data_IF_621568034315
#
_entry.id   IF_621568034315
#
_cell.length_a   1.000
_cell.length_b   1.000
_cell.length_c   1.000
_cell.angle_alpha   90.00
_cell.angle_beta   90.00
_cell.angle_gamma   90.00
#
_symmetry.space_group_name_H-M   'P 1'
#
loop_
_entity.id
_entity.type
_entity.pdbx_description
1 polymer ?
#
# COMPACT_ATOMS: atom_id res chain seq x y z
N UNK A 1 21.20 -7.60 15.73
CA UNK A 1 19.71 -8.26 16.17
C UNK A 1 19.41 -8.79 14.62
N UNK A 2 18.42 -10.05 14.99
CA UNK A 2 17.94 -10.82 14.04
C UNK A 2 16.45 -9.37 13.14
N UNK A 3 16.70 -9.93 11.85
CA UNK A 3 15.53 -8.57 11.61
C UNK A 3 14.30 -9.43 11.83
N UNK A 4 13.71 -8.38 12.30
CA UNK A 4 12.25 -8.94 13.08
C UNK A 4 11.15 -7.94 11.72
N UNK A 5 10.58 -8.74 10.35
CA UNK A 5 10.17 -7.89 9.81
C UNK A 5 8.74 -8.15 9.91
N UNK A 6 7.66 -7.08 9.78
CA UNK A 6 6.62 -6.92 9.86
C UNK A 6 5.76 -6.61 8.70
N UNK A 7 4.24 -7.15 8.66
CA UNK A 7 3.58 -6.56 7.62
C UNK A 7 2.19 -5.82 8.46
N UNK A 8 2.22 -4.44 7.79
CA UNK A 8 1.18 -3.82 8.07
C UNK A 8 0.14 -3.92 7.13
N UNK A 9 -1.30 -3.95 6.99
CA UNK A 9 -2.18 -4.06 5.92
C UNK A 9 -3.67 -3.14 6.49
N UNK A 10 -4.56 -2.92 5.04
CA UNK A 10 -5.78 -2.82 5.57
C UNK A 10 -6.43 -3.37 4.75
N UNK A 11 -7.87 -3.82 5.40
CA UNK A 11 -9.01 -4.62 4.84
C UNK A 11 -10.25 -4.13 4.87
N UNK A 12 -10.56 -3.72 3.58
CA UNK A 12 -12.26 -3.96 3.53
C UNK A 12 -12.60 -4.89 2.64
N UNK A 13 -13.26 -5.80 3.39
CA UNK A 13 -13.94 -7.11 2.45
C UNK A 13 -15.24 -7.77 2.93
N UNK A 14 -16.40 -6.86 2.76
CA UNK A 14 -17.63 -7.62 3.29
C UNK A 14 -18.11 -8.94 2.65
N UNK A 15 -17.49 -9.08 1.48
CA UNK A 15 -18.07 -9.96 1.20
C UNK A 15 -17.26 -11.92 0.32
N UNK A 16 -16.01 -11.60 1.89
CA UNK A 16 -15.34 -12.65 2.10
C UNK A 16 -14.47 -13.10 1.00
N UNK A 17 -14.44 -12.10 -0.28
CA UNK A 17 -13.54 -12.55 -1.32
C UNK A 17 -12.19 -12.66 -1.28
N UNK A 18 -11.25 -12.24 -0.15
CA UNK A 18 -9.76 -12.31 0.49
C UNK A 18 -9.77 -13.64 1.21
N UNK A 19 -10.57 -14.26 2.01
CA UNK A 19 -10.41 -15.74 2.91
C UNK A 19 -9.94 -16.39 2.34
N UNK A 20 -10.23 -17.02 1.03
CA UNK A 20 -9.67 -18.35 0.75
C UNK A 20 -8.17 -18.63 0.11
N UNK A 21 -7.78 -17.43 -0.15
CA UNK A 21 -6.88 -17.03 -0.86
C UNK A 21 -5.53 -16.20 0.29
N UNK A 22 -6.66 -16.01 1.43
CA UNK A 22 -5.28 -15.70 2.32
C UNK A 22 -5.08 -16.73 2.91
N UNK A 23 -6.54 -17.85 3.44
CA UNK A 23 -6.03 -19.14 3.61
C UNK A 23 -5.20 -19.82 3.03
N UNK A 24 -5.21 -19.94 1.78
CA UNK A 24 -3.79 -20.73 1.18
C UNK A 24 -3.30 -20.20 1.31
N UNK A 25 -2.24 -18.95 1.55
CA UNK A 25 -0.92 -18.17 1.89
C UNK A 25 -0.08 -17.70 3.38
N UNK A 26 -1.52 -18.54 4.43
CA UNK A 26 -1.21 -18.46 5.65
C UNK A 26 0.10 -18.79 6.09
N UNK A 27 0.61 -19.90 5.86
CA UNK A 27 2.05 -20.48 6.12
C UNK A 27 2.67 -19.07 5.11
N UNK A 28 2.93 -18.99 4.33
CA UNK A 28 3.71 -18.21 3.40
C UNK A 28 3.97 -17.27 4.41
N UNK A 29 2.64 -16.56 4.61
CA UNK A 29 2.47 -14.89 5.46
C UNK A 29 3.36 -14.97 6.76
N UNK A 30 3.05 -16.70 7.50
CA UNK A 30 4.22 -16.91 8.71
C UNK A 30 5.45 -16.73 8.55
N UNK A 31 5.84 -17.83 7.53
CA UNK A 31 7.08 -17.35 7.44
C UNK A 31 7.87 -16.13 6.75
N UNK A 32 7.18 -15.57 5.90
CA UNK A 32 7.59 -14.05 6.07
C UNK A 32 7.92 -13.19 6.82
N UNK A 33 6.75 -12.97 7.87
CA UNK A 33 6.59 -12.15 8.87
C UNK A 33 6.63 -12.63 9.86
N UNK A 34 6.88 -11.35 10.79
CA UNK A 34 7.41 -12.19 12.37
C UNK A 34 5.95 -11.71 12.68
N UNK A 35 5.49 -10.71 12.51
CA UNK A 35 4.16 -9.80 13.17
C UNK A 35 3.33 -9.56 11.59
N UNK A 36 2.33 -9.40 12.05
CA UNK A 36 1.25 -8.69 10.80
C UNK A 36 -0.08 -7.93 11.68
N UNK A 37 -0.50 -7.47 11.37
CA UNK A 37 -1.46 -6.61 11.20
C UNK A 37 -2.27 -5.76 10.78
N UNK A 38 -3.40 -6.49 10.55
CA UNK A 38 -4.51 -5.46 9.53
C UNK A 38 -5.70 -4.57 10.50
N UNK A 39 -5.31 -3.43 9.85
CA UNK A 39 -6.78 -2.48 10.30
C UNK A 39 -7.55 -2.61 9.17
N UNK A 40 -8.99 -3.20 10.37
CA UNK A 40 -10.16 -3.70 9.06
C UNK A 40 -10.99 -2.67 9.19
N UNK A 41 -11.87 -2.77 8.38
CA UNK A 41 -13.56 -2.04 8.56
C UNK A 41 -14.60 -2.54 9.32
N UNK A 42 -15.54 -2.05 10.12
CA UNK A 42 -16.42 -3.04 10.59
C UNK A 42 -17.46 -3.84 9.54
N UNK A 43 -17.12 -3.21 8.16
CA UNK A 43 -17.99 -4.61 7.18
C UNK A 43 -17.74 -5.06 6.96
N UNK A 44 -16.07 -5.54 7.23
CA UNK A 44 -15.54 -6.91 6.84
C UNK A 44 -15.95 -8.57 7.33
N UNK A 45 -16.47 -8.82 6.13
CA UNK A 45 -16.93 -10.05 7.26
C UNK A 45 -16.13 -11.30 8.02
N UNK A 46 -16.92 -12.11 8.50
CA UNK A 46 -16.40 -12.63 9.87
C UNK A 46 -15.47 -13.90 9.15
N UNK A 47 -15.73 -14.46 8.26
CA UNK A 47 -14.83 -15.05 7.66
C UNK A 47 -13.67 -14.73 7.01
N UNK A 48 -13.37 -13.95 6.45
CA UNK A 48 -12.19 -12.88 6.58
C UNK A 48 -11.48 -12.57 8.17
N UNK A 49 -12.32 -11.88 8.98
CA UNK A 49 -11.75 -12.17 10.35
C UNK A 49 -11.14 -13.57 10.74
N UNK A 50 -11.90 -14.59 10.45
CA UNK A 50 -11.41 -15.98 10.89
C UNK A 50 -10.33 -16.62 10.04
N UNK A 51 -9.82 -15.85 8.91
CA UNK A 51 -8.61 -16.25 7.91
C UNK A 51 -7.70 -15.32 8.31
N UNK A 52 -7.86 -14.36 8.62
CA UNK A 52 -6.82 -13.45 9.44
C UNK A 52 -6.11 -14.02 10.31
N UNK A 53 -7.06 -14.44 11.18
CA UNK A 53 -6.46 -15.40 12.75
C UNK A 53 -5.81 -16.38 12.38
N UNK A 54 -6.59 -16.91 11.74
CA UNK A 54 -5.57 -18.23 11.18
C UNK A 54 -4.47 -18.27 10.57
N UNK A 55 -4.45 -16.77 9.71
CA UNK A 55 -2.89 -16.41 8.84
C UNK A 55 -2.43 -15.91 10.45
N UNK A 56 -2.13 -15.87 11.27
CA UNK A 56 -1.17 -14.75 12.38
C UNK A 56 -1.82 -13.43 12.11
N UNK A 57 -2.95 -12.86 11.85
CA UNK A 57 -2.42 -11.41 11.48
C UNK A 57 -3.68 -10.82 12.64
N UNK A 58 -3.00 -10.26 13.41
CA UNK A 58 -3.94 -9.63 14.56
C UNK A 58 -4.76 -8.16 14.00
N UNK A 59 -6.39 -8.42 14.03
CA UNK A 59 -7.34 -7.86 13.40
C UNK A 59 -8.01 -6.62 14.41
N UNK A 60 -8.07 -5.24 14.08
CA UNK A 60 -7.81 -4.21 14.68
C UNK A 60 -8.89 -3.47 13.61
N UNK A 61 -9.94 -3.24 14.50
CA UNK A 61 -11.16 -2.15 13.74
C UNK A 61 -10.60 -0.92 13.59
N UNK A 62 -10.03 -0.43 12.15
CA UNK A 62 -10.24 0.98 11.92
C UNK A 62 -10.55 1.67 11.87
N UNK A 63 -10.10 2.87 12.46
CA UNK A 63 -10.45 4.28 12.76
C UNK A 63 -11.74 4.90 11.69
N UNK A 64 -13.06 5.16 11.59
CA UNK A 64 -13.75 5.68 11.24
C UNK A 64 -13.52 6.68 11.07
N UNK A 65 -12.07 7.57 11.23
CA UNK A 65 -11.57 9.06 10.64
C UNK A 65 -11.35 8.93 9.33
N UNK A 66 -10.97 7.64 8.67
CA UNK A 66 -9.93 7.20 7.28
C UNK A 66 -9.33 6.30 7.33
N UNK A 67 -9.02 6.10 6.01
CA UNK A 67 -8.31 4.89 5.53
C UNK A 67 -6.83 5.57 6.07
N UNK A 68 -6.17 6.60 6.19
CA UNK A 68 -5.08 7.21 6.45
C UNK A 68 -4.90 6.87 8.13
N UNK A 69 -5.66 7.09 9.15
CA UNK A 69 -5.89 6.75 10.13
C UNK A 69 -5.67 5.15 10.47
N UNK A 70 -6.28 4.36 9.18
CA UNK A 70 -6.17 3.06 9.60
C UNK A 70 -5.09 2.56 9.39
N UNK A 71 -4.21 3.14 7.87
CA UNK A 71 -2.90 2.92 7.91
C UNK A 71 -1.59 2.78 8.99
N UNK A 72 -2.10 4.12 9.76
CA UNK A 72 -1.29 4.40 10.70
C UNK A 72 -1.22 3.69 11.74
N UNK A 73 -2.54 3.00 11.83
CA UNK A 73 -3.14 2.15 13.19
C UNK A 73 -2.14 0.76 13.32
N UNK A 74 -1.90 0.28 11.57
CA UNK A 74 -2.12 -0.96 11.40
C UNK A 74 -0.05 -1.23 11.54
N UNK A 75 0.22 0.14 10.74
CA UNK A 75 2.10 0.29 11.22
C UNK A 75 2.24 0.42 12.96
N UNK A 76 1.46 1.18 13.74
CA UNK A 76 1.98 1.56 14.89
C UNK A 76 1.77 -0.39 15.36
N UNK A 77 0.85 -0.69 15.42
CA UNK A 77 0.54 -2.35 16.00
C UNK A 77 1.91 -2.61 16.15
N UNK A 78 2.40 -2.82 14.64
CA UNK A 78 3.25 -4.17 14.37
C UNK A 78 4.60 -3.09 14.62
N UNK A 79 4.76 -1.92 15.26
CA UNK A 79 6.13 -1.52 15.20
C UNK A 79 6.41 -1.21 16.99
N UNK A 80 5.04 -1.28 17.62
CA UNK A 80 4.85 -1.66 19.14
C UNK A 80 5.45 -3.04 19.24
N UNK A 81 4.99 -4.17 18.88
CA UNK A 81 5.49 -5.46 18.98
C UNK A 81 7.75 -5.55 18.13
N UNK A 82 8.17 -4.10 18.35
CA UNK A 82 9.16 -4.37 18.18
C UNK A 82 9.93 -4.62 16.45
N UNK A 83 9.20 -4.46 15.61
CA UNK A 83 9.44 -4.58 14.55
C UNK A 83 10.26 -3.61 13.63
N UNK A 84 11.46 -4.26 13.24
CA UNK A 84 12.65 -3.35 12.33
C UNK A 84 12.74 -2.97 11.46
N UNK A 85 11.94 -3.78 10.50
CA UNK A 85 11.49 -3.47 9.33
C UNK A 85 9.93 -3.35 8.70
N UNK A 86 9.10 -2.64 8.44
CA UNK A 86 7.36 -3.24 8.60
C UNK A 86 7.26 -2.60 6.71
N UNK A 87 6.70 -3.68 6.26
CA UNK A 87 6.44 -3.88 4.68
C UNK A 87 4.50 -3.45 4.79
N UNK A 88 4.27 -2.05 4.42
CA UNK A 88 2.84 -1.82 4.11
C UNK A 88 2.45 -2.44 2.84
N UNK A 89 1.42 -3.06 3.19
CA UNK A 89 0.74 -3.08 1.43
C UNK A 89 -0.69 -3.51 1.68
N UNK A 90 -1.91 -3.02 0.99
CA UNK A 90 -3.07 -3.53 1.09
C UNK A 90 -3.03 -5.09 0.68
N UNK A 91 -4.18 -5.42 1.68
CA UNK A 91 -4.23 -7.14 1.66
C UNK A 91 -4.33 -8.11 0.18
N UNK A 92 -5.53 -7.56 -0.60
CA UNK A 92 -5.56 -7.30 -1.60
C UNK A 92 -4.47 -7.78 -2.55
N UNK A 93 -4.10 -6.86 -2.86
CA UNK A 93 -2.21 -6.01 -3.86
C UNK A 93 -1.06 -7.35 -2.74
N UNK A 94 -0.86 -7.44 -1.48
CA UNK A 94 -0.05 -8.53 -1.00
C UNK A 94 -0.17 -9.76 -1.04
N UNK A 95 -1.27 -10.37 -1.57
CA UNK A 95 -2.29 -11.73 -2.22
C UNK A 95 -2.21 -12.01 -3.40
N UNK A 96 -2.55 -10.97 -4.31
CA UNK A 96 -2.17 -11.44 -5.73
C UNK A 96 -0.87 -11.00 -6.21
N UNK A 97 0.21 -10.60 -5.14
CA UNK A 97 1.39 -10.36 -5.71
C UNK A 97 2.15 -11.84 -5.26
N UNK A 98 1.79 -12.39 -3.93
CA UNK A 98 2.00 -13.52 -3.52
C UNK A 98 1.79 -14.69 -4.28
N UNK A 99 0.68 -14.63 -4.87
CA UNK A 99 0.09 -15.73 -6.15
C UNK A 99 0.61 -15.39 -7.11
N UNK A 100 0.84 -14.08 -8.02
CA UNK A 100 1.91 -14.04 -9.54
C UNK A 100 3.19 -13.93 -9.51
N UNK A 101 3.72 -13.23 -8.24
CA UNK A 101 4.83 -12.89 -8.30
C UNK A 101 6.01 -13.50 -6.95
N UNK A 102 5.93 -14.47 -6.54
CA UNK A 102 6.35 -14.80 -5.59
C UNK A 102 7.79 -14.81 -5.16
N UNK A 103 8.51 -14.88 -6.23
CA UNK A 103 9.70 -15.06 -6.05
C UNK A 103 10.29 -13.23 -5.86
N UNK A 104 9.33 -12.56 -6.80
CA UNK A 104 9.99 -10.70 -7.14
C UNK A 104 9.46 -10.08 -5.08
N UNK A 105 8.67 -11.29 -4.57
CA UNK A 105 8.54 -10.13 -3.35
C UNK A 105 9.38 -10.61 -2.33
N UNK A 106 9.66 -11.81 -2.44
CA UNK A 106 10.51 -12.45 -1.15
C UNK A 106 12.01 -11.90 -1.90
N UNK A 107 12.37 -12.02 -2.70
CA UNK A 107 13.64 -11.13 -3.26
C UNK A 107 13.75 -9.69 -3.08
N UNK A 108 12.52 -9.10 -3.59
CA UNK A 108 12.87 -7.63 -3.04
C UNK A 108 12.88 -7.20 -1.25
N UNK A 109 11.95 -7.88 -0.55
CA UNK A 109 12.06 -7.54 0.78
C UNK A 109 13.23 -7.61 1.26
N UNK A 110 14.09 -9.18 1.11
CA UNK A 110 15.37 -9.06 1.73
C UNK A 110 16.59 -8.21 0.67
N UNK A 111 16.41 -7.97 -0.14
CA UNK A 111 17.49 -6.71 -1.31
C UNK A 111 17.08 -5.34 -0.14
N UNK A 112 16.08 -5.05 0.27
CA UNK A 112 15.66 -3.73 0.98
C UNK A 112 16.10 -3.77 2.37
N UNK A 113 16.25 -5.13 2.70
CA UNK A 113 16.69 -5.36 4.40
C UNK A 113 18.35 -5.15 4.29
N UNK A 114 19.09 -5.49 3.49
CA UNK A 114 20.74 -5.88 2.56
C UNK A 114 21.20 -4.63 2.21
N UNK A 115 20.30 -3.38 2.54
CA UNK A 115 20.88 -2.49 1.45
C UNK A 115 21.61 -1.65 2.45
N UNK A 116 22.55 -0.62 1.56
CA UNK A 116 23.56 0.03 2.27
C UNK A 116 23.74 1.60 1.76
N UNK A 117 23.65 2.44 2.46
CA UNK A 117 22.56 2.72 3.55
C UNK A 117 21.14 2.28 3.54
N UNK A 118 20.76 1.99 5.14
CA UNK A 118 19.50 1.18 5.13
C UNK A 118 18.49 2.39 4.65
N UNK A 119 17.68 1.81 3.76
CA UNK A 119 16.53 2.78 3.69
C UNK A 119 15.83 3.20 4.84
N UNK A 120 15.19 4.70 5.21
CA UNK A 120 14.35 4.94 5.84
C UNK A 120 13.11 4.45 5.48
N UNK A 121 12.87 5.00 4.11
CA UNK A 121 11.44 5.01 3.67
C UNK A 121 11.52 4.57 1.92
N UNK A 122 10.94 3.17 1.46
CA UNK A 122 11.47 2.97 -0.04
C UNK A 122 9.06 2.68 -0.73
N UNK A 123 9.03 3.90 -1.69
CA UNK A 123 8.61 3.05 -2.50
C UNK A 123 8.37 2.25 -3.33
N UNK A 124 7.49 1.20 -2.88
CA UNK A 124 7.10 0.40 -3.80
C UNK A 124 6.59 0.32 -5.31
N UNK A 125 6.80 0.88 -6.21
CA UNK A 125 6.09 1.30 -7.27
C UNK A 125 6.21 0.16 -8.14
N UNK A 126 5.23 0.54 -9.36
CA UNK A 126 5.11 -0.33 -10.34
C UNK A 126 5.93 0.13 -11.66
N UNK A 127 6.35 -1.34 -12.36
CA UNK A 127 7.21 -1.13 -13.74
C UNK A 127 5.79 -0.48 -14.49
N UNK A 128 6.57 -0.04 -15.92
CA UNK A 128 5.60 0.26 -16.55
C UNK A 128 4.69 -0.56 -17.08
N UNK A 129 4.77 -2.30 -17.27
CA UNK A 129 3.89 -3.04 -17.81
C UNK A 129 2.82 -3.47 -16.40
N UNK A 130 3.39 -2.85 -15.15
CA UNK A 130 2.24 -3.36 -14.21
C UNK A 130 1.41 -2.37 -14.06
N UNK A 131 1.77 -1.34 -13.81
CA UNK A 131 1.12 0.05 -14.18
C UNK A 131 -0.11 0.61 -15.23
N UNK A 132 0.61 -0.14 -16.07
CA UNK A 132 -0.35 -0.16 -17.73
C UNK A 132 -1.64 -1.26 -17.06
N UNK A 133 -1.74 -2.17 -16.41
CA UNK A 133 -2.48 -2.97 -16.44
C UNK A 133 -4.00 -2.45 -15.90
N UNK A 134 -3.67 -0.90 -15.27
CA UNK A 134 -4.69 -0.52 -13.96
C UNK A 134 -5.67 0.19 -15.37
N UNK A 135 -7.11 0.36 -14.82
CA UNK A 135 -7.94 1.16 -15.30
C UNK A 135 -7.19 2.48 -15.83
N UNK A 136 -7.84 2.43 -17.20
CA UNK A 136 -7.38 3.64 -17.62
C UNK A 136 -7.05 5.06 -16.87
N UNK A 137 -8.56 4.78 -16.28
CA UNK A 137 -9.07 6.47 -15.34
C UNK A 137 -8.05 6.66 -14.42
N UNK A 138 -7.64 5.38 -13.63
CA UNK A 138 -6.63 4.99 -12.44
C UNK A 138 -5.25 5.42 -13.43
N UNK A 139 -4.97 4.74 -14.41
CA UNK A 139 -3.50 5.35 -15.16
C UNK A 139 -3.47 6.66 -14.99
N UNK A 140 -4.46 7.27 -15.69
CA UNK A 140 -4.67 8.85 -16.27
C UNK A 140 -4.15 9.55 -14.66
N UNK A 141 -4.87 9.42 -13.56
CA UNK A 141 -4.98 10.29 -12.48
C UNK A 141 -4.03 10.10 -11.70
N UNK A 142 -3.53 8.59 -11.27
CA UNK A 142 -1.99 8.27 -11.03
C UNK A 142 -0.79 8.75 -11.43
N UNK A 143 -0.84 8.80 -12.81
CA UNK A 143 0.40 9.32 -13.55
C UNK A 143 0.50 10.63 -13.54
N UNK A 144 -0.58 11.53 -13.61
CA UNK A 144 -0.56 13.03 -13.19
C UNK A 144 -0.33 13.00 -11.74
N UNK A 145 -0.61 12.23 -10.68
CA UNK A 145 -0.33 12.57 -9.22
C UNK A 145 1.48 12.31 -9.15
N UNK A 146 2.11 11.03 -9.85
CA UNK A 146 3.29 11.01 -9.76
C UNK A 146 4.04 11.48 -10.50
N UNK A 147 3.71 12.25 -11.66
CA UNK A 147 4.61 13.49 -11.97
C UNK A 147 4.95 14.63 -10.88
N UNK A 148 3.32 14.84 -10.58
CA UNK A 148 3.64 16.16 -9.35
C UNK A 148 4.72 15.94 -8.51
N UNK A 149 4.48 14.14 -8.04
CA UNK A 149 5.38 13.87 -6.73
C UNK A 149 6.88 14.32 -7.12
N UNK A 150 7.28 13.38 -8.69
CA UNK A 150 8.21 13.02 -9.11
C UNK A 150 9.16 14.48 -8.92
N UNK A 151 8.11 15.59 -9.42
CA UNK A 151 8.65 16.99 -9.75
C UNK A 151 9.35 17.78 -8.41
N UNK A 152 8.24 16.86 -7.33
CA UNK A 152 8.86 17.72 -5.92
C UNK A 152 10.30 17.10 -5.54
N UNK A 153 10.19 15.35 -5.37
CA UNK A 153 11.45 15.23 -5.52
C UNK A 153 12.39 15.27 -6.35
N UNK A 154 12.32 15.77 -7.03
CA UNK A 154 13.70 15.63 -8.28
C UNK A 154 14.11 14.48 -8.91
N UNK A 155 12.96 13.47 -8.54
CA UNK A 155 13.19 11.63 -9.00
C UNK A 155 12.20 11.33 -9.69
N UNK A 156 12.36 10.45 -10.51
CA UNK A 156 10.70 9.60 -10.88
C UNK A 156 10.40 8.87 -9.46
N UNK A 157 9.29 9.34 -9.66
CA UNK A 157 8.55 8.20 -8.24
C UNK A 157 7.55 7.55 -8.52
N UNK A 158 6.93 6.50 -8.39
CA UNK A 158 5.34 6.12 -7.74
C UNK A 158 5.18 5.66 -6.61
N UNK A 159 4.21 6.35 -6.30
CA UNK A 159 3.71 7.03 -4.81
C UNK A 159 2.52 5.95 -4.62
N UNK A 160 1.84 6.07 -5.79
CA UNK A 160 -0.09 5.42 -5.54
C UNK A 160 0.18 4.20 -5.95
N UNK A 161 1.14 3.04 -5.33
CA UNK A 161 1.02 1.76 -5.63
C UNK A 161 0.40 1.06 -4.72
N UNK A 162 -0.12 1.66 -3.19
CA UNK A 162 -0.55 0.77 -2.19
C UNK A 162 0.59 0.15 -1.42
N UNK A 163 1.74 0.52 -1.73
CA UNK A 163 2.71 -0.46 -1.04
C UNK A 163 3.98 0.06 -0.88
N UNK A 164 4.65 -0.16 0.73
CA UNK A 164 5.96 0.97 0.97
C UNK A 164 6.18 -0.08 1.59
N UNK A 165 7.72 0.36 1.84
CA UNK A 165 8.65 -0.45 3.07
C UNK A 165 8.98 0.68 4.25
N UNK A 166 9.54 0.51 5.58
CA UNK A 166 9.82 1.36 6.31
C UNK A 166 11.25 0.83 7.47
N UNK A 167 12.05 1.23 7.46
CA UNK A 167 12.57 0.83 8.78
C UNK A 167 11.73 1.41 10.25
N UNK A 168 12.47 0.64 11.57
CA UNK A 168 11.35 1.27 12.77
C UNK A 168 11.81 2.74 13.06
N UNK A 169 13.16 3.28 12.17
CA UNK A 169 13.25 4.96 11.99
C UNK A 169 11.98 5.24 11.41
N UNK A 170 11.95 5.27 10.01
CA UNK A 170 10.91 5.24 9.28
C UNK A 170 9.56 5.77 9.72
N UNK A 171 9.38 4.64 10.46
CA UNK A 171 7.69 4.25 10.67
C UNK A 171 7.85 5.37 12.01
N UNK A 172 8.31 5.22 13.00
CA UNK A 172 8.75 6.27 14.12
C UNK A 172 8.52 7.70 13.69
N UNK A 173 8.83 7.88 12.50
CA UNK A 173 9.01 9.44 12.16
C UNK A 173 7.53 9.61 11.44
N UNK A 174 6.87 9.00 10.50
CA UNK A 174 5.63 8.97 9.81
C UNK A 174 4.78 9.22 11.11
N UNK A 175 4.80 7.99 12.06
CA UNK A 175 4.18 7.64 12.67
C UNK A 175 3.49 9.66 13.24
N UNK A 176 4.78 9.84 14.03
CA UNK A 176 4.95 11.10 14.62
C UNK A 176 4.56 12.57 14.03
N UNK A 177 4.30 12.67 12.47
CA UNK A 177 4.49 13.55 11.91
C UNK A 177 3.09 13.45 11.07
N UNK A 178 2.50 12.22 10.67
CA UNK A 178 1.48 12.06 9.66
C UNK A 178 0.09 12.54 9.98
N UNK A 179 -0.47 13.58 9.28
CA UNK A 179 -1.96 13.90 9.68
C UNK A 179 -3.26 13.69 8.68
N UNK A 180 -2.26 12.89 7.77
CA UNK A 180 -3.38 12.79 6.75
C UNK A 180 -4.34 11.61 7.54
N UNK A 181 -5.66 12.17 6.24
CA UNK A 181 -6.97 10.41 7.18
C UNK A 181 -7.39 9.54 5.73
N UNK A 182 -6.69 10.37 4.71
CA UNK A 182 -7.45 9.92 3.13
C UNK A 182 -6.23 9.48 2.47
N UNK A 183 -6.40 8.69 1.26
CA UNK A 183 -5.36 8.02 0.06
C UNK A 183 -4.09 9.24 0.65
N UNK A 184 -4.02 10.28 0.40
CA UNK A 184 -2.83 11.44 0.29
C UNK A 184 -1.86 10.64 1.21
N UNK A 185 -2.00 9.96 2.24
CA UNK A 185 -0.91 9.22 2.93
C UNK A 185 0.01 8.79 1.92
N UNK A 186 -0.38 8.39 1.07
CA UNK A 186 0.68 7.70 -0.30
C UNK A 186 1.68 9.39 -1.09
N UNK A 187 1.19 10.22 -0.38
CA UNK A 187 1.69 11.17 -1.00
C UNK A 187 2.80 11.65 0.51
N UNK A 188 2.09 11.94 1.23
CA UNK A 188 2.63 12.40 2.64
C UNK A 188 3.48 11.68 3.39
N UNK A 189 3.43 10.34 3.68
CA UNK A 189 4.71 9.36 4.10
C UNK A 189 6.20 9.54 3.81
N UNK A 190 5.97 9.01 2.17
CA UNK A 190 7.78 9.60 1.42
C UNK A 190 7.88 11.23 1.49
N UNK A 191 6.55 12.01 1.68
CA UNK A 191 7.27 13.73 1.60
C UNK A 191 8.17 13.40 3.06
N UNK A 192 7.48 13.01 4.31
CA UNK A 192 7.64 13.49 5.69
C UNK A 192 8.92 12.83 5.53
N UNK A 193 9.51 11.46 5.36
CA UNK A 193 11.01 10.71 5.27
C UNK A 193 11.66 11.55 4.19
N UNK A 194 11.26 12.17 3.00
CA UNK A 194 12.15 13.01 1.89
C UNK A 194 12.98 14.04 2.73
N UNK A 195 11.54 15.07 3.91
CA UNK A 195 12.12 16.26 4.11
C UNK A 195 13.28 15.80 4.88
N UNK A 196 12.98 15.02 5.68
CA UNK A 196 13.96 14.03 7.06
C UNK A 196 15.22 13.87 6.16
N UNK A 197 15.37 12.96 5.29
CA UNK A 197 16.70 12.35 4.55
C UNK A 197 16.39 11.95 3.32
N UNK A 198 16.38 12.67 2.27
CA UNK A 198 16.31 12.31 0.82
C UNK A 198 17.02 10.78 0.27
N UNK A 199 18.24 10.99 0.75
CA UNK A 199 19.58 9.39 0.75
C UNK A 199 18.93 8.46 0.98
N UNK A 200 18.14 8.51 1.91
CA UNK A 200 17.31 7.42 2.64
C UNK A 200 15.82 6.78 2.27
N UNK A 201 15.37 7.71 1.29
CA UNK A 201 14.21 7.46 0.49
C UNK A 201 14.51 7.01 -0.72
N UNK A 202 14.21 5.81 -0.66
CA UNK A 202 14.35 4.98 -2.15
C UNK A 202 13.08 4.69 -2.73
N UNK A 203 13.33 3.84 -4.20
CA UNK A 203 12.02 4.42 -4.93
C UNK A 203 12.62 2.88 -6.16
N UNK A 204 11.50 2.05 -5.70
CA UNK A 204 11.52 0.32 -6.39
C UNK A 204 10.61 0.35 -7.77
N UNK A 205 10.71 -0.93 -8.15
CA UNK A 205 9.86 -1.01 -9.59
C UNK A 205 9.52 -2.47 -9.30
N UNK A 206 8.29 -2.32 -9.08
CA UNK A 206 7.38 -3.86 -9.14
C UNK A 206 6.82 -4.41 -10.03
N UNK A 207 6.58 -5.78 -10.45
CA UNK A 207 5.62 -6.06 -11.68
C UNK A 207 4.51 -6.86 -10.98
N UNK A 208 4.76 -7.46 -9.46
CA UNK A 208 3.62 -7.67 -9.05
C UNK A 208 2.32 -6.85 -8.30
N UNK A 209 2.77 -5.28 -8.38
CA UNK A 209 1.91 -4.19 -8.06
C UNK A 209 0.89 -4.26 -9.10
N UNK A 210 0.69 -4.86 -9.99
CA UNK A 210 -0.24 -5.22 -11.50
C UNK A 210 -1.87 -5.01 -10.32
N UNK A 211 -2.88 -5.07 -11.44
CA UNK A 211 -4.19 -4.76 -11.40
C UNK A 211 -4.59 -6.27 -11.25
N UNK A 212 -5.00 -6.37 -9.56
CA UNK A 212 -5.28 -7.18 -8.77
C UNK A 212 -7.25 -7.40 -8.58
N UNK A 213 -7.63 -6.10 -8.85
CA UNK A 213 -8.91 -5.95 -8.47
C UNK A 213 -10.12 -6.92 -8.90
N UNK A 214 -9.50 -7.38 -10.60
CA UNK A 214 -10.42 -8.11 -11.39
C UNK A 214 -10.10 -9.80 -10.62
N UNK A 215 -9.39 -9.95 -10.05
CA UNK A 215 -8.85 -11.46 -9.63
C UNK A 215 -10.09 -12.00 -8.66
N UNK A 216 -10.57 -10.86 -7.65
CA UNK A 216 -11.42 -10.89 -7.02
C UNK A 216 -12.93 -10.98 -7.04
N UNK A 217 -12.99 -10.23 -8.26
CA UNK A 217 -14.27 -10.26 -8.76
C UNK A 217 -14.88 -10.93 -10.00
N UNK A 218 -13.81 -12.21 -10.00
CA UNK A 218 -14.35 -13.16 -11.40
C UNK A 218 -15.49 -13.22 -11.82
N UNK A 219 -16.14 -13.48 -10.87
CA UNK A 219 -18.37 -13.48 -11.27
C UNK A 219 -18.43 -12.32 -12.03
N UNK A 220 -18.01 -11.24 -11.15
CA UNK A 220 -18.60 -10.20 -11.71
C UNK A 220 -18.10 -9.72 -13.31
N UNK A 221 -16.77 -10.34 -13.47
CA UNK A 221 -16.37 -10.20 -14.68
C UNK A 221 -16.44 -10.79 -15.69
N UNK A 222 -16.85 -12.13 -14.95
CA UNK A 222 -17.77 -13.19 -16.18
C UNK A 222 -19.15 -13.02 -16.66
N UNK A 223 -20.03 -12.05 -15.66
CA UNK A 223 -21.14 -11.87 -15.91
C UNK A 223 -21.18 -10.69 -16.94
N UNK A 224 -19.86 -9.94 -16.94
CA UNK A 224 -19.76 -8.56 -17.71
C UNK A 224 -19.00 -8.52 -19.37
N UNK A 225 -18.98 -10.16 -19.23
CA UNK A 225 -18.52 -10.94 -20.76
C UNK A 225 -17.02 -10.79 -20.86
N UNK A 226 -16.26 -10.28 -19.63
CA UNK A 226 -14.78 -10.02 -19.92
C UNK A 226 -14.64 -9.18 -18.92
N UNK A 227 -12.74 -9.21 -18.82
CA UNK A 227 -12.33 -8.18 -17.62
C UNK A 227 -12.15 -6.95 -18.17
N UNK A 228 -12.17 -6.49 -19.46
CA UNK A 228 -11.79 -5.04 -20.22
C UNK A 228 -13.38 -4.57 -20.06
N UNK A 229 -14.84 -5.42 -20.45
CA UNK A 229 -15.99 -4.85 -20.66
C UNK A 229 -16.48 -4.66 -18.92
N UNK A 230 -16.06 -5.52 -17.89
CA UNK A 230 -15.99 -5.16 -16.42
C UNK A 230 -15.02 -3.61 -15.75
N UNK A 231 -14.56 -3.94 -16.43
CA UNK A 231 -13.29 -3.05 -16.03
C UNK A 231 -13.82 -1.45 -16.62
N UNK A 232 -14.53 -1.36 -17.45
CA UNK A 232 -15.35 -0.25 -18.52
C UNK A 232 -16.74 -0.07 -17.94
N UNK A 233 -16.89 -0.76 -17.16
CA UNK A 233 -18.48 -0.74 -16.77
C UNK A 233 -18.18 -0.37 -15.27
N UNK A 234 -17.04 -0.36 -14.45
CA UNK A 234 -17.17 -0.12 -13.23
C UNK A 234 -16.42 0.71 -13.05
N UNK A 235 -15.44 1.05 -14.15
CA UNK A 235 -13.81 1.89 -14.00
C UNK A 235 -14.75 3.64 -14.29
N UNK A 236 -15.02 3.51 -15.56
CA UNK A 236 -15.02 3.98 -16.63
C UNK A 236 -16.19 5.17 -16.67
N UNK A 237 -16.27 5.71 -15.58
CA UNK A 237 -17.36 6.61 -15.47
C UNK A 237 -17.42 7.98 -15.07
N UNK A 238 -17.85 8.91 -15.03
CA UNK A 238 -17.97 10.57 -14.57
C UNK A 238 -17.59 10.02 -13.12
N UNK A 239 -18.37 9.37 -12.27
CA UNK A 239 -18.36 9.76 -10.66
C UNK A 239 -16.83 8.64 -10.54
N UNK A 240 -15.85 7.88 -11.26
CA UNK A 240 -14.71 7.78 -11.00
C UNK A 240 -13.35 8.30 -11.27
N UNK A 241 -13.73 9.27 -12.53
CA UNK A 241 -13.13 10.00 -12.94
C UNK A 241 -13.04 11.54 -11.92
N UNK A 242 -14.37 11.92 -11.18
CA UNK A 242 -14.34 12.72 -9.96
C UNK A 242 -13.74 12.78 -8.74
N UNK A 243 -14.11 11.09 -8.47
CA UNK A 243 -13.15 10.64 -7.14
C UNK A 243 -12.01 10.51 -7.80
N UNK A 244 -10.87 9.98 -8.20
CA UNK A 244 -9.66 9.78 -8.97
C UNK A 244 -8.96 10.92 -9.24
N UNK A 245 -9.14 12.35 -9.46
CA UNK A 245 -8.79 13.37 -9.67
C UNK A 245 -8.72 13.66 -8.37
N UNK A 246 -9.71 14.02 -7.35
CA UNK A 246 -9.63 14.17 -6.47
C UNK A 246 -8.42 13.69 -5.71
N UNK A 247 -8.35 12.58 -5.00
CA UNK A 247 -7.79 11.50 -4.43
C UNK A 247 -5.88 12.43 -5.03
N UNK A 248 -6.04 12.52 -6.83
CA UNK A 248 -4.40 13.10 -7.23
C UNK A 248 -4.52 14.56 -6.53
N UNK A 249 -5.33 15.43 -6.43
CA UNK A 249 -5.33 16.94 -6.21
C UNK A 249 -4.77 16.45 -4.61
N UNK A 250 -5.60 15.52 -3.88
CA UNK A 250 -5.05 15.48 -2.25
C UNK A 250 -3.54 15.45 -2.26
N UNK A 251 -3.17 13.95 -3.14
CA UNK A 251 -1.85 13.37 -2.92
C UNK A 251 -0.54 14.67 -2.80
N UNK A 252 -1.27 15.52 -3.91
CA UNK A 252 -0.05 16.45 -4.42
C UNK A 252 0.09 17.11 -3.22
N UNK A 253 -1.12 17.82 -2.81
CA UNK A 253 -1.13 18.66 -1.57
C UNK A 253 -0.59 18.56 -0.88
N UNK A 254 -0.98 17.10 -0.18
CA UNK A 254 0.08 17.06 0.86
C UNK A 254 1.48 16.70 1.05
N UNK A 255 1.99 16.32 -0.32
CA UNK A 255 3.01 16.50 -0.65
C UNK A 255 4.00 17.90 -0.22
N UNK A 256 3.54 18.62 -1.00
CA UNK A 256 3.46 20.49 -1.12
C UNK A 256 3.33 20.93 0.58
N UNK A 257 2.01 20.23 1.02
CA UNK A 257 2.16 20.97 2.83
C UNK A 257 3.29 20.44 3.36
N UNK A 258 3.70 19.53 2.89
CA UNK A 258 4.81 18.52 4.16
C UNK A 258 6.44 19.30 3.53
N UNK A 259 6.47 19.01 2.13
CA UNK A 259 7.57 19.97 1.65
C UNK A 259 7.84 21.52 1.77
N UNK A 260 6.60 22.37 2.25
CA UNK A 260 6.33 23.78 2.32
C UNK A 260 6.48 23.86 3.58
N UNK A 261 6.85 22.90 4.88
CA UNK A 261 6.72 23.69 5.84
C UNK A 261 8.13 23.30 6.68
N UNK A 262 9.65 22.99 5.39
CA UNK A 262 10.58 22.68 5.54
C UNK A 262 11.29 23.92 5.58
N UNK A 263 10.73 25.26 4.44
CA UNK A 263 11.13 25.95 4.29
C UNK A 263 11.34 27.25 5.63
N UNK A 264 10.40 27.08 6.53
CA UNK A 264 10.58 28.01 7.64
C UNK A 264 11.26 27.47 9.19
N UNK A 265 11.53 26.79 8.62
CA UNK A 265 12.37 25.88 10.01
C UNK A 265 14.55 26.22 9.62
#
# INVERSE_FOLDING_TARGET
>A
MPLTRALATTVHDPDARLAELLLKHADNLRGAYMHAAAAVTARTSGKTLDALRSAGIEALVGDSAGIGASRRLAVATVADKGANSIHYCDLDRWLHWRESWPQELSGLLARLEKSRPAPMYACLGRTTRAFGTHPKVQVACEDATNRGVSAAFRRRSDVTAGSAWLSADGARLVLSRSVELSNATDGEWPAIAWLHDPRRVLQTWCEGLEFETATFHSAEVEAAGGRDEWIRATYDTPASWAHRLGLASATVAAVVRVLGTGETA
#
